data_IF_397414698174
#
_entry.id   IF_397414698174
#
_cell.length_a   1.000
_cell.length_b   1.000
_cell.length_c   1.000
_cell.angle_alpha   90.00
_cell.angle_beta   90.00
_cell.angle_gamma   90.00
#
_symmetry.space_group_name_H-M   'P 1'
#
loop_
_entity.id
_entity.type
_entity.pdbx_description
1 polymer ?
#
# COMPACT_ATOMS: atom_id res chain seq x y z
N UNK A 1 -1.32 -3.88 7.63
CA UNK A 1 -0.91 -3.28 8.09
C UNK A 1 -1.64 -1.57 7.96
N UNK A 2 -2.49 -1.43 8.88
CA UNK A 2 -3.91 -0.15 8.94
C UNK A 2 -2.39 0.83 8.51
N UNK A 3 -3.32 2.43 7.91
CA UNK A 3 -2.58 3.85 6.94
C UNK A 3 -2.33 4.37 9.03
N UNK A 4 -3.28 4.30 9.54
CA UNK A 4 -2.86 5.03 10.85
C UNK A 4 -1.52 4.78 11.58
N UNK A 5 -1.18 3.56 11.65
CA UNK A 5 0.05 2.80 12.05
C UNK A 5 1.32 3.05 11.25
N UNK A 6 1.52 3.20 10.14
CA UNK A 6 2.49 3.80 9.27
C UNK A 6 3.49 4.93 10.09
N UNK A 7 4.27 4.44 10.98
CA UNK A 7 5.39 5.41 11.46
C UNK A 7 6.78 5.07 10.90
N UNK A 8 8.23 6.15 11.47
CA UNK A 8 9.37 5.69 11.42
C UNK A 8 9.82 4.50 11.97
N UNK A 9 9.21 4.67 13.52
CA UNK A 9 9.48 3.04 14.00
C UNK A 9 8.79 1.88 13.31
N UNK A 10 7.59 1.66 12.65
CA UNK A 10 7.12 0.44 12.16
C UNK A 10 7.95 0.32 10.81
N UNK A 11 8.65 1.19 10.21
CA UNK A 11 9.33 0.79 9.44
C UNK A 11 11.10 0.58 9.40
N UNK A 12 11.64 0.81 10.61
CA UNK A 12 12.69 0.39 10.62
C UNK A 12 13.10 -1.13 9.84
N UNK A 13 12.63 -1.98 9.92
CA UNK A 13 12.59 -3.26 9.77
C UNK A 13 12.94 -3.62 8.15
N UNK A 14 12.49 -2.02 7.14
CA UNK A 14 12.89 -1.93 5.50
C UNK A 14 14.26 -1.10 4.92
N UNK A 15 14.57 -1.77 4.56
CA UNK A 15 15.60 -0.59 3.98
C UNK A 15 15.01 0.59 3.54
N UNK A 16 16.16 2.10 3.50
CA UNK A 16 15.09 3.36 3.28
C UNK A 16 14.56 3.25 1.47
N UNK A 17 15.53 2.52 0.78
CA UNK A 17 15.06 2.74 -0.90
C UNK A 17 13.92 1.33 -0.96
N UNK A 18 13.43 0.91 0.12
CA UNK A 18 12.21 -0.45 -0.13
C UNK A 18 11.10 0.95 -0.90
N UNK A 19 10.90 -0.25 -2.21
CA UNK A 19 9.51 0.54 -3.16
C UNK A 19 8.11 -0.13 -2.49
N UNK A 20 7.70 0.58 -1.69
CA UNK A 20 6.61 0.13 -0.83
C UNK A 20 5.25 0.22 -2.10
N UNK A 21 4.07 -1.25 -2.33
CA UNK A 21 3.04 -0.37 -2.96
C UNK A 21 1.71 -0.80 -2.12
N UNK A 22 1.00 -0.30 -2.28
CA UNK A 22 -0.32 0.54 -1.43
C UNK A 22 -1.44 -0.14 -2.23
N UNK A 23 -1.99 -0.87 -1.25
CA UNK A 23 -3.67 -1.24 -2.02
C UNK A 23 -4.49 -1.01 -1.00
N UNK A 24 -5.88 -1.30 -1.39
CA UNK A 24 -7.10 -1.53 -0.65
C UNK A 24 -8.14 -2.40 -1.49
N UNK A 25 -9.71 -2.34 -0.76
CA UNK A 25 -10.02 -3.38 -1.24
C UNK A 25 -10.99 -2.97 -2.77
N UNK A 26 -10.62 -1.57 -3.02
CA UNK A 26 -11.02 -1.02 -4.65
C UNK A 26 -10.85 0.23 -4.34
N UNK A 27 -11.48 0.49 -5.88
CA UNK A 27 -11.55 2.36 -5.90
C UNK A 27 -12.05 3.00 -5.27
N UNK A 28 -13.26 2.80 -4.03
CA UNK A 28 -13.93 3.35 -3.31
C UNK A 28 -13.64 3.46 -1.76
N UNK A 29 -12.28 3.00 -1.96
CA UNK A 29 -11.39 2.80 -0.74
C UNK A 29 -10.30 3.68 -0.77
N UNK A 30 -10.24 5.06 0.08
CA UNK A 30 -9.36 5.91 0.35
C UNK A 30 -7.88 5.18 1.20
N UNK A 31 -7.85 4.41 1.50
CA UNK A 31 -6.93 4.14 2.61
C UNK A 31 -5.67 3.66 2.29
N UNK A 32 -5.32 3.26 0.74
CA UNK A 32 -4.39 3.08 -0.05
C UNK A 32 -3.90 4.55 -0.08
N UNK A 33 -4.43 5.45 -0.52
CA UNK A 33 -3.82 6.88 -0.92
C UNK A 33 -3.75 7.20 0.64
N UNK A 34 -4.51 7.47 1.54
CA UNK A 34 -3.83 7.97 2.92
C UNK A 34 -2.53 6.87 3.50
N UNK A 35 -1.82 5.91 3.00
CA UNK A 35 -0.78 5.01 3.54
C UNK A 35 0.25 5.86 2.42
N UNK A 36 -0.28 5.53 1.21
CA UNK A 36 1.00 6.28 -0.03
C UNK A 36 1.09 7.83 0.39
N UNK A 37 0.21 8.55 1.14
CA UNK A 37 0.42 10.15 1.87
C UNK A 37 1.61 9.75 2.88
N UNK A 38 1.43 8.91 3.65
CA UNK A 38 1.99 9.03 5.14
C UNK A 38 3.93 7.85 4.56
N UNK A 39 3.46 7.34 3.46
CA UNK A 39 4.89 6.79 3.12
C UNK A 39 5.80 8.04 2.69
N UNK A 40 5.01 8.92 1.61
CA UNK A 40 5.73 9.81 1.02
C UNK A 40 6.48 11.07 1.73
N UNK A 41 5.49 11.47 2.94
CA UNK A 41 5.54 11.97 4.09
C UNK A 41 6.83 11.90 4.72
N UNK A 42 6.99 10.62 4.92
CA UNK A 42 8.40 9.94 5.73
C UNK A 42 9.18 9.65 4.42
N UNK A 43 9.23 10.19 3.24
CA UNK A 43 10.86 9.88 2.37
C UNK A 43 10.52 8.29 1.86
N UNK A 44 9.80 7.58 1.94
CA UNK A 44 9.68 6.49 1.46
C UNK A 44 9.10 6.08 0.19
N UNK A 45 9.93 5.38 -1.19
CA UNK A 45 9.47 5.37 -2.01
C UNK A 45 8.35 4.42 -2.07
N UNK A 46 7.15 5.11 -2.97
CA UNK A 46 5.64 4.43 -3.22
C UNK A 46 5.00 4.66 -4.28
N UNK A 47 4.77 3.44 -4.55
CA UNK A 47 3.81 3.49 -5.58
C UNK A 47 2.00 2.80 -5.08
N UNK A 48 1.27 3.76 -5.74
CA UNK A 48 -0.37 3.30 -5.44
C UNK A 48 -0.53 1.72 -6.63
N UNK A 49 -1.33 0.68 -6.47
CA UNK A 49 -1.88 -0.24 -6.89
C UNK A 49 -3.43 0.37 -7.02
N UNK A 50 -3.39 0.86 -8.26
CA UNK A 50 -5.33 1.30 -8.36
C UNK A 50 -6.13 0.01 -8.57
N UNK A 51 -7.10 0.46 -8.40
CA UNK A 51 -7.96 -0.82 -8.43
C UNK A 51 -8.35 -1.59 -7.45
N UNK A 52 -7.26 -1.55 -6.54
CA UNK A 52 -7.23 -2.56 -5.46
C UNK A 52 -7.16 -3.80 -5.62
N UNK A 53 -7.82 -4.65 -4.44
CA UNK A 53 -7.71 -6.22 -4.68
C UNK A 53 -8.96 -6.60 -5.97
N UNK A 54 -10.14 -5.89 -5.84
CA UNK A 54 -10.97 -6.26 -6.67
C UNK A 54 -10.81 -5.49 -8.50
N UNK A 55 -10.03 -4.51 -7.86
CA UNK A 55 -9.28 -4.62 -9.48
C UNK A 55 -8.74 -5.58 -10.25
N UNK A 56 -7.50 -6.08 -9.01
CA UNK A 56 -6.61 -7.50 -9.57
C UNK A 56 -7.50 -8.56 -9.89
N UNK A 57 -8.41 -8.53 -9.03
CA UNK A 57 -9.33 -10.16 -9.67
C UNK A 57 -10.39 -9.67 -10.92
N UNK A 58 -10.74 -8.37 -11.30
CA UNK A 58 -11.33 -7.95 -12.21
C UNK A 58 -10.62 -8.04 -13.78
N UNK A 59 -9.29 -8.16 -13.52
CA UNK A 59 -8.35 -8.06 -14.60
C UNK A 59 -7.81 -9.76 -14.69
N UNK A 60 -8.49 -10.34 -13.87
CA UNK A 60 -8.25 -12.25 -14.03
C UNK A 60 -7.27 -12.56 -13.51
N UNK A 61 -6.50 -11.87 -12.55
CA UNK A 61 -5.52 -12.06 -11.51
C UNK A 61 -5.52 -12.85 -10.59
N UNK A 62 -5.09 -14.38 -10.02
CA UNK A 62 -5.05 -15.04 -9.13
C UNK A 62 -4.51 -14.42 -7.47
N UNK A 63 -5.36 -14.99 -6.50
CA UNK A 63 -4.81 -14.49 -4.90
C UNK A 63 -4.17 -15.70 -4.16
N UNK A 64 -2.94 -14.87 -4.02
CA UNK A 64 -2.35 -17.02 -2.99
C UNK A 64 -3.18 -16.57 -1.63
N UNK A 65 -3.27 -17.35 -0.96
CA UNK A 65 -3.69 -17.23 0.36
C UNK A 65 -2.81 -18.16 1.32
N UNK A 66 -2.46 -17.76 2.20
CA UNK A 66 -1.76 -17.74 3.30
C UNK A 66 -2.06 -18.78 4.13
#
# INVERSE_FOLDING_TARGET
MYHATITEEALEAYPPETLFVVYCAGSHCNAADKAGARLARLGRPVKKMIGGKSGWLEEGFDLVTS
#
